data_IF_561003265371
#
_entry.id   IF_561003265371
#
_cell.length_a   1.000
_cell.length_b   1.000
_cell.length_c   1.000
_cell.angle_alpha   90.00
_cell.angle_beta   90.00
_cell.angle_gamma   90.00
#
_symmetry.space_group_name_H-M   'P 1'
#
loop_
_entity.id
_entity.type
_entity.pdbx_description
1 polymer ?
#
# COMPACT_ATOMS: atom_id res chain seq x y z
N UNK A 1 -0.48 12.62 3.20
CA UNK A 1 -0.46 13.79 2.53
C UNK A 1 -0.12 13.51 1.29
N UNK A 2 0.62 13.22 0.66
CA UNK A 2 0.51 13.09 -0.93
C UNK A 2 -0.46 12.46 -1.88
N UNK A 3 -1.39 11.54 -1.50
CA UNK A 3 -1.97 11.22 -2.18
C UNK A 3 -3.80 12.46 -1.44
N UNK A 4 -3.84 13.04 -0.45
CA UNK A 4 -4.66 13.76 -0.29
C UNK A 4 -4.54 15.20 -1.14
N UNK A 5 -3.00 15.25 -1.35
CA UNK A 5 -2.75 16.64 -2.17
C UNK A 5 -3.06 16.61 -3.63
N UNK A 6 -3.40 14.78 -4.37
CA UNK A 6 -4.17 14.41 -5.10
C UNK A 6 -5.23 14.80 -5.34
N UNK A 7 -6.15 14.29 -4.33
CA UNK A 7 -7.38 14.45 -4.32
C UNK A 7 -7.72 15.80 -4.48
N UNK A 8 -7.33 17.32 -3.30
CA UNK A 8 -7.45 18.73 -3.92
C UNK A 8 -7.06 18.91 -4.94
N UNK A 9 -6.09 18.52 -5.83
CA UNK A 9 -5.36 18.42 -7.15
C UNK A 9 -6.63 18.33 -8.41
N UNK A 10 -7.70 17.49 -8.24
CA UNK A 10 -8.82 16.81 -8.60
C UNK A 10 -9.90 17.56 -8.54
N UNK A 11 -9.81 18.12 -7.01
CA UNK A 11 -10.91 18.78 -7.09
C UNK A 11 -10.99 20.35 -7.47
N UNK A 12 -9.36 20.72 -7.90
CA UNK A 12 -9.20 22.71 -8.10
C UNK A 12 -9.02 22.78 -9.69
N UNK A 13 -8.54 21.50 -9.74
CA UNK A 13 -7.70 21.61 -11.49
C UNK A 13 -9.02 20.81 -12.25
N UNK A 14 -8.64 21.05 -13.41
CA UNK A 14 -9.63 20.30 -14.09
C UNK A 14 -8.81 19.02 -15.13
N UNK A 15 -9.35 17.31 -15.29
CA UNK A 15 -8.73 16.53 -14.96
C UNK A 15 -9.11 15.84 -16.72
N UNK A 16 -9.90 17.19 -17.11
CA UNK A 16 -9.71 17.05 -18.66
C UNK A 16 -8.69 17.64 -19.64
N UNK A 17 -8.16 18.17 -18.75
CA UNK A 17 -6.87 19.26 -19.65
C UNK A 17 -5.37 17.90 -19.24
N UNK A 18 -6.10 16.64 -18.18
CA UNK A 18 -4.23 15.66 -18.75
C UNK A 18 -4.27 15.33 -20.09
N UNK A 19 -2.79 15.60 -20.42
CA UNK A 19 -2.43 15.29 -21.74
C UNK A 19 -1.33 14.65 -21.65
N UNK A 20 -0.75 13.62 -22.65
CA UNK A 20 0.36 13.24 -22.66
C UNK A 20 1.02 13.01 -23.90
N UNK A 21 2.52 13.04 -23.80
CA UNK A 21 2.94 12.50 -25.30
C UNK A 21 2.17 11.46 -26.05
N UNK A 22 1.73 11.13 -27.36
CA UNK A 22 0.90 10.43 -28.10
C UNK A 22 -0.27 10.49 -27.69
N UNK A 23 -0.73 11.48 -26.81
CA UNK A 23 -2.57 11.46 -26.98
C UNK A 23 -3.06 12.28 -28.06
N UNK A 24 -3.98 11.68 -28.87
CA UNK A 24 -4.43 12.60 -29.99
C UNK A 24 -4.97 14.73 -29.43
N UNK A 25 -4.30 15.13 -30.07
CA UNK A 25 -4.24 16.77 -30.03
C UNK A 25 -3.40 17.00 -28.55
N UNK A 26 -2.38 16.26 -28.61
CA UNK A 26 -1.00 16.88 -27.34
C UNK A 26 -0.74 17.95 -28.09
N UNK A 27 -1.08 19.16 -27.62
CA UNK A 27 -0.32 20.38 -27.48
C UNK A 27 1.18 20.86 -26.32
N UNK A 28 1.22 19.96 -25.92
CA UNK A 28 1.95 20.20 -24.53
C UNK A 28 1.64 19.78 -23.24
N UNK A 29 2.55 19.86 -22.33
CA UNK A 29 2.49 19.33 -20.90
C UNK A 29 1.36 20.66 -19.97
N UNK A 30 0.17 20.68 -19.89
CA UNK A 30 -0.47 21.54 -18.96
C UNK A 30 -0.01 21.49 -17.73
N UNK A 31 -0.51 22.30 -16.89
CA UNK A 31 -0.43 22.18 -15.26
C UNK A 31 -0.72 21.16 -14.84
N UNK A 32 -1.59 21.28 -14.76
CA UNK A 32 -2.35 20.13 -14.16
C UNK A 32 -1.39 18.40 -14.64
N UNK A 33 -0.81 18.29 -15.86
CA UNK A 33 -0.24 16.78 -16.39
C UNK A 33 0.95 16.97 -15.34
N UNK A 34 1.44 18.06 -15.40
CA UNK A 34 2.97 18.54 -14.80
C UNK A 34 2.59 18.14 -13.03
N UNK A 35 1.91 19.02 -12.25
CA UNK A 35 1.78 18.43 -10.72
C UNK A 35 0.49 16.96 -10.37
N UNK A 36 0.14 16.58 -11.54
CA UNK A 36 -0.60 15.16 -11.36
C UNK A 36 0.97 14.15 -11.30
N UNK A 37 1.50 14.23 -12.71
CA UNK A 37 2.59 13.14 -12.37
C UNK A 37 3.99 13.68 -11.41
N UNK A 38 4.12 14.85 -10.93
CA UNK A 38 5.04 15.15 -9.50
C UNK A 38 4.56 14.38 -8.73
N UNK A 39 3.46 14.52 -8.16
CA UNK A 39 2.39 14.12 -6.98
C UNK A 39 2.60 12.35 -7.08
N UNK A 40 2.00 11.86 -8.44
CA UNK A 40 2.17 10.63 -8.59
C UNK A 40 3.73 9.56 -8.41
N UNK A 41 4.76 10.68 -8.74
CA UNK A 41 6.16 9.88 -8.83
C UNK A 41 6.03 10.24 -7.40
N UNK A 42 6.30 10.48 -6.48
CA UNK A 42 6.08 10.83 -5.10
C UNK A 42 5.61 10.09 -4.34
N UNK A 43 4.11 9.72 -4.94
CA UNK A 43 3.18 9.05 -3.88
C UNK A 43 4.26 7.35 -4.13
N UNK A 44 4.29 7.40 -5.34
CA UNK A 44 4.90 6.14 -5.68
C UNK A 44 6.21 5.28 -5.08
N UNK A 45 6.99 6.33 -4.99
CA UNK A 45 8.26 6.57 -4.37
C UNK A 45 8.22 6.30 -2.89
N UNK A 46 7.52 7.05 -1.88
CA UNK A 46 6.66 6.84 -0.43
C UNK A 46 5.81 5.45 -0.58
N UNK A 47 5.46 4.85 -1.05
CA UNK A 47 4.93 3.73 -0.80
C UNK A 47 6.12 2.78 -1.68
N UNK A 48 6.79 2.90 -2.32
CA UNK A 48 7.96 1.76 -2.21
C UNK A 48 8.37 1.76 -1.27
N UNK A 49 9.13 3.14 -0.63
CA UNK A 49 9.86 2.82 0.85
C UNK A 49 8.98 2.38 1.94
N UNK A 50 7.65 2.55 2.24
CA UNK A 50 6.81 1.90 3.03
C UNK A 50 6.85 0.44 2.69
N UNK A 51 6.76 0.19 1.13
CA UNK A 51 6.44 -1.76 1.12
C UNK A 51 7.94 -2.35 1.94
N UNK A 52 9.07 -1.73 1.45
CA UNK A 52 10.32 -2.49 2.17
C UNK A 52 10.64 -2.60 3.75
N UNK A 53 9.51 -2.06 4.20
CA UNK A 53 9.37 -2.37 5.93
C UNK A 53 8.82 -3.40 6.05
N UNK A 54 8.37 -3.80 5.56
CA UNK A 54 7.30 -5.15 5.66
C UNK A 54 8.87 -6.31 6.01
N UNK A 55 9.65 -6.73 5.28
CA UNK A 55 10.54 -7.51 5.28
C UNK A 55 11.23 -8.00 6.74
N UNK A 56 11.83 -6.75 7.20
CA UNK A 56 12.17 -6.65 8.49
C UNK A 56 12.13 -7.06 9.64
N UNK A 57 10.21 -5.84 9.58
CA UNK A 57 9.24 -6.63 10.15
C UNK A 57 8.69 -7.90 10.41
N UNK A 58 9.21 -8.95 9.34
CA UNK A 58 8.68 -10.29 9.67
C UNK A 58 9.51 -10.83 10.35
N UNK A 59 11.19 -10.19 9.82
CA UNK A 59 11.96 -10.51 10.38
C UNK A 59 12.00 -11.03 12.03
N UNK A 60 11.84 -9.49 12.39
CA UNK A 60 11.67 -9.32 13.87
C UNK A 60 10.14 -10.04 14.65
N UNK A 61 9.16 -10.49 13.64
CA UNK A 61 8.55 -11.66 14.42
C UNK A 61 8.75 -12.58 14.46
N UNK A 62 9.61 -12.97 13.92
CA UNK A 62 10.85 -14.71 14.05
C UNK A 62 10.92 -14.70 14.92
N UNK A 63 11.86 -13.52 15.38
CA UNK A 63 12.55 -13.45 15.81
C UNK A 63 12.29 -13.39 17.41
N UNK A 64 11.28 -12.76 17.66
CA UNK A 64 10.22 -12.62 18.48
C UNK A 64 9.84 -14.08 18.99
N UNK A 65 9.06 -15.04 17.89
CA UNK A 65 8.95 -16.44 18.29
C UNK A 65 9.59 -17.07 18.85
N UNK A 66 10.97 -17.02 18.42
CA UNK A 66 12.38 -17.33 18.85
C UNK A 66 12.43 -17.50 21.02
N UNK A 67 12.51 -16.06 20.75
CA UNK A 67 12.28 -15.81 22.46
C UNK A 67 11.18 -16.04 23.07
N UNK A 68 9.83 -16.17 22.30
CA UNK A 68 8.73 -16.68 23.19
C UNK A 68 8.93 -18.11 23.20
N UNK A 69 9.08 -19.30 22.35
CA UNK A 69 8.60 -20.64 22.29
C UNK A 69 10.14 -21.68 22.29
N UNK A 70 11.10 -20.82 21.43
CA UNK A 70 12.72 -21.34 21.57
C UNK A 70 12.25 -21.84 20.55
N UNK A 71 11.60 -21.67 19.14
CA UNK A 71 11.59 -22.69 17.90
C UNK A 71 12.03 -21.43 17.07
N UNK A 72 12.17 -21.79 16.30
CA UNK A 72 13.21 -20.86 14.65
C UNK A 72 12.23 -20.94 13.66
N UNK A 73 10.91 -20.49 13.54
CA UNK A 73 10.19 -21.05 12.39
C UNK A 73 10.09 -19.79 11.36
N UNK A 74 10.70 -19.29 10.64
CA UNK A 74 10.93 -17.85 9.64
C UNK A 74 10.04 -18.45 8.46
N UNK A 75 9.95 -19.39 7.79
CA UNK A 75 9.37 -20.19 6.86
C UNK A 75 7.73 -19.60 6.84
N UNK A 76 7.55 -20.34 8.16
CA UNK A 76 6.03 -20.33 8.76
C UNK A 76 5.38 -18.75 8.80
N UNK A 77 6.24 -18.22 9.43
CA UNK A 77 5.35 -16.34 9.39
C UNK A 77 5.81 -15.98 8.28
N UNK A 78 6.57 -16.39 7.07
CA UNK A 78 6.89 -15.80 5.72
C UNK A 78 5.28 -16.26 4.61
N UNK A 79 5.12 -17.89 5.12
CA UNK A 79 3.95 -18.40 4.36
C UNK A 79 2.47 -17.73 5.28
N UNK A 80 2.50 -17.25 6.18
CA UNK A 80 1.56 -16.33 7.09
C UNK A 80 1.06 -15.30 6.74
N UNK A 81 2.05 -14.23 6.59
CA UNK A 81 2.50 -12.98 5.60
C UNK A 81 1.81 -13.26 4.21
N UNK A 82 2.32 -14.05 3.35
CA UNK A 82 2.06 -14.35 1.73
C UNK A 82 0.52 -15.05 1.75
N UNK A 83 -0.04 -15.40 2.73
CA UNK A 83 -1.35 -15.82 2.96
C UNK A 83 -2.11 -14.90 3.26
N UNK A 84 -2.17 -14.07 3.88
CA UNK A 84 -3.05 -12.80 4.24
C UNK A 84 -2.97 -11.95 3.05
N UNK A 85 -1.97 -11.77 2.55
CA UNK A 85 -1.68 -10.85 1.24
C UNK A 85 -1.99 -11.41 0.60
N UNK A 86 -2.38 -12.62 -0.33
CA UNK A 86 -3.11 -13.34 -1.07
C UNK A 86 -4.88 -12.95 -0.52
N UNK A 87 -4.82 -13.14 0.57
CA UNK A 87 -6.04 -12.98 0.52
C UNK A 87 -6.67 -11.40 0.47
N UNK A 88 -5.98 -10.43 0.84
CA UNK A 88 -6.12 -9.16 0.98
C UNK A 88 -6.00 -8.59 -0.89
N UNK A 89 -5.28 -9.16 -1.38
CA UNK A 89 -5.51 -9.16 -2.41
C UNK A 89 -6.45 -9.18 -3.53
N UNK A 90 -7.23 -10.63 -3.46
CA UNK A 90 -8.36 -11.10 -4.05
C UNK A 90 -9.40 -9.75 -3.50
N UNK A 91 -9.47 -9.36 -2.48
CA UNK A 91 -10.72 -8.63 -2.00
C UNK A 91 -10.76 -7.27 -2.79
N UNK A 92 -9.62 -6.48 -3.10
CA UNK A 92 -8.95 -5.43 -3.99
C UNK A 92 -9.79 -5.92 -5.24
N UNK A 93 -9.72 -6.82 -6.13
CA UNK A 93 -10.36 -7.26 -7.48
C UNK A 93 -11.81 -6.93 -7.50
N UNK A 94 -12.42 -7.68 -6.60
CA UNK A 94 -13.96 -7.65 -5.76
C UNK A 94 -14.54 -6.57 -5.91
N UNK A 95 -13.55 -4.98 -5.11
CA UNK A 95 -14.46 -4.16 -4.26
C UNK A 95 -14.24 -2.83 -5.88
N UNK A 96 -13.05 -3.35 -6.97
CA UNK A 96 -13.07 -2.72 -8.34
C UNK A 96 -14.07 -3.17 -8.97
N UNK A 97 -15.14 -4.02 -9.24
CA UNK A 97 -16.42 -4.47 -9.58
C UNK A 97 -17.18 -4.42 -9.31
N UNK A 98 -17.40 -4.09 -7.71
CA UNK A 98 -18.79 -3.45 -6.75
C UNK A 98 -18.70 -2.37 -7.21
N UNK A 99 -17.71 -1.55 -7.01
CA UNK A 99 -17.48 0.23 -7.72
C UNK A 99 -18.29 0.73 -8.95
N UNK A 100 -17.68 -0.13 -9.77
CA UNK A 100 -17.90 -0.22 -11.05
C UNK A 100 -19.35 -0.23 -11.40
N UNK A 101 -20.00 -1.17 -10.72
CA UNK A 101 -21.68 -1.85 -11.17
C UNK A 101 -22.29 -0.42 -10.05
N UNK A 102 -21.89 0.07 -8.94
CA UNK A 102 -22.33 1.02 -8.32
C UNK A 102 -23.07 1.95 -9.35
N UNK A 103 -22.06 2.23 -9.86
CA UNK A 103 -22.26 3.55 -11.13
C UNK A 103 -22.82 2.87 -12.70
N UNK A 104 -23.32 1.47 -12.75
CA UNK A 104 -23.68 1.29 -13.81
C UNK A 104 -22.68 0.27 -14.85
N UNK A 105 -21.36 0.18 -14.54
CA UNK A 105 -21.05 -0.52 -15.18
C UNK A 105 -21.02 -2.23 -14.64
N UNK A 106 -21.72 -2.74 -15.11
CA UNK A 106 -22.48 -4.24 -14.74
C UNK A 106 -21.35 -5.15 -15.56
N UNK A 107 -21.24 -4.79 -17.20
CA UNK A 107 -21.50 -6.19 -17.90
C UNK A 107 -19.34 -5.59 -18.47
N UNK A 108 -19.41 -4.23 -18.29
CA UNK A 108 -17.64 -4.06 -18.92
C UNK A 108 -17.65 -2.93 -18.09
N UNK A 109 -16.14 -3.11 -17.63
CA UNK A 109 -15.72 -2.34 -16.65
C UNK A 109 -15.23 -0.91 -17.43
N UNK A 110 -15.15 0.62 -17.23
CA UNK A 110 -14.59 1.87 -18.22
C UNK A 110 -13.46 1.22 -19.18
N UNK A 111 -13.55 1.97 -20.20
CA UNK A 111 -12.06 2.25 -20.86
C UNK A 111 -12.28 3.29 -21.01
N UNK A 112 -10.88 4.13 -22.31
CA UNK A 112 -10.07 5.19 -22.11
C UNK A 112 -11.56 6.03 -23.35
N UNK A 113 -11.87 4.93 -24.09
CA UNK A 113 -13.50 5.53 -24.75
C UNK A 113 -14.80 5.75 -23.95
N UNK A 114 -14.73 5.69 -22.69
CA UNK A 114 -16.09 5.81 -21.80
C UNK A 114 -16.03 7.59 -21.16
N UNK A 115 -17.50 8.13 -21.75
CA UNK A 115 -16.92 9.48 -21.56
C UNK A 115 -17.07 10.01 -20.09
N UNK A 116 -16.34 11.02 -19.88
CA UNK A 116 -16.25 11.04 -19.06
C UNK A 116 -17.69 11.82 -17.97
N UNK A 117 -17.73 11.19 -16.69
CA UNK A 117 -18.48 11.85 -15.76
C UNK A 117 -18.01 11.62 -14.60
N UNK A 118 -19.04 12.88 -13.19
CA UNK A 118 -18.24 13.11 -12.41
C UNK A 118 -18.62 11.81 -11.72
N UNK A 119 -19.35 10.99 -11.65
CA UNK A 119 -19.41 9.32 -10.84
C UNK A 119 -18.19 8.72 -10.97
N UNK A 120 -17.71 8.63 -12.76
CA UNK A 120 -16.54 7.97 -12.95
C UNK A 120 -14.83 8.80 -11.93
N UNK A 121 -15.13 9.92 -12.34
CA UNK A 121 -14.17 10.81 -11.46
C UNK A 121 -14.14 10.36 -10.23
N UNK A 122 -15.19 10.35 -9.43
CA UNK A 122 -15.19 10.17 -7.76
C UNK A 122 -14.90 8.79 -7.37
N UNK A 123 -15.25 7.71 -8.31
CA UNK A 123 -14.98 6.29 -8.18
C UNK A 123 -13.18 6.06 -8.56
N UNK A 124 -12.90 6.66 -9.59
CA UNK A 124 -11.43 6.55 -9.74
C UNK A 124 -10.86 7.27 -8.93
N UNK A 125 -10.96 8.40 -8.19
CA UNK A 125 -10.05 9.06 -7.45
C UNK A 125 -10.33 8.06 -5.73
N UNK A 126 -11.72 7.15 -5.46
CA UNK A 126 -11.70 6.49 -4.73
C UNK A 126 -10.62 5.17 -4.89
N UNK A 127 -10.29 4.91 -6.02
CA UNK A 127 -10.12 4.02 -6.16
C UNK A 127 -8.69 3.51 -6.33
N UNK A 128 -8.16 5.17 -6.87
CA UNK A 128 -6.44 5.68 -7.00
C UNK A 128 -6.23 5.46 -5.92
N UNK A 129 -6.63 6.90 -5.00
CA UNK A 129 -6.12 6.91 -4.02
C UNK A 129 -6.16 6.88 -2.69
N UNK A 130 -7.81 6.87 -2.71
CA UNK A 130 -8.99 6.39 -1.47
C UNK A 130 -8.07 5.26 -0.38
N UNK A 131 -8.41 4.50 -1.38
CA UNK A 131 -8.33 2.43 -0.56
C UNK A 131 -6.62 3.23 0.31
N UNK A 132 -5.61 3.69 -0.63
CA UNK A 132 -4.38 4.23 -0.16
C UNK A 132 -4.22 5.04 0.98
N UNK A 133 -5.08 5.46 1.56
CA UNK A 133 -5.20 6.75 2.47
C UNK A 133 -5.86 5.84 3.53
N UNK A 134 -6.85 5.30 3.04
CA UNK A 134 -7.64 4.43 4.33
C UNK A 134 -6.44 3.03 4.56
N UNK A 135 -5.63 2.48 3.60
CA UNK A 135 -4.65 1.58 4.16
C UNK A 135 -3.57 2.03 5.12
N UNK A 136 -2.89 3.54 5.19
CA UNK A 136 -2.22 4.33 5.96
C UNK A 136 -3.05 4.35 7.17
N UNK A 137 -4.27 4.60 7.49
CA UNK A 137 -5.04 4.56 8.62
C UNK A 137 -5.30 3.61 9.26
N UNK A 138 -5.46 2.15 8.61
CA UNK A 138 -5.11 0.87 9.18
C UNK A 138 -4.17 0.35 9.75
N UNK A 139 -2.84 1.18 9.05
CA UNK A 139 -1.76 0.59 9.33
C UNK A 139 -0.80 1.40 10.85
N UNK A 140 -1.71 2.98 10.30
CA UNK A 140 -0.94 3.67 12.34
C UNK A 140 -1.47 3.47 12.93
N UNK A 141 -2.79 3.13 12.96
CA UNK A 141 -3.89 2.35 13.94
C UNK A 141 -2.92 0.92 14.08
N UNK A 142 -2.58 0.27 13.27
CA UNK A 142 -2.10 -1.22 13.36
C UNK A 142 -0.30 -0.96 14.36
N UNK A 143 0.10 0.29 14.17
CA UNK A 143 1.52 0.12 14.59
C UNK A 143 1.23 0.66 16.00
N UNK A 144 0.55 1.32 16.45
CA UNK A 144 -0.05 1.32 17.74
C UNK A 144 -0.24 0.67 18.86
N UNK A 145 -0.40 -0.71 18.34
CA UNK A 145 -0.64 -1.95 18.96
C UNK A 145 0.87 -2.97 18.50
N UNK A 146 1.48 -2.54 18.07
CA UNK A 146 2.57 -3.20 17.69
C UNK A 146 4.11 -2.98 18.69
N UNK A 147 4.13 -4.67 19.54
CA UNK A 147 5.01 -4.76 20.80
C UNK A 147 6.54 -4.49 20.39
N UNK A 148 6.81 -4.81 19.25
CA UNK A 148 8.12 -4.91 19.11
C UNK A 148 9.01 -3.71 18.33
N UNK A 149 8.93 -2.61 19.64
CA UNK A 149 10.19 -1.27 19.84
C UNK A 149 11.26 -1.82 20.06
N UNK A 150 12.54 -0.67 19.78
CA UNK A 150 13.78 -0.93 19.83
C UNK A 150 14.03 -1.55 20.88
N UNK A 151 13.61 -1.11 22.01
CA UNK A 151 14.54 -2.01 23.56
C UNK A 151 14.10 -3.32 23.66
N UNK A 152 12.86 -3.33 23.16
CA UNK A 152 11.92 -5.08 22.80
C UNK A 152 13.15 -5.70 22.26
N UNK A 153 13.48 -5.13 21.06
CA UNK A 153 14.25 -6.30 19.79
C UNK A 153 15.36 -6.22 20.69
N UNK A 154 16.22 -5.11 21.08
CA UNK A 154 17.37 -5.37 22.09
C UNK A 154 17.42 -7.01 23.01
N UNK A 155 16.52 -6.31 23.67
CA UNK A 155 16.37 -7.43 24.48
C UNK A 155 15.98 -8.98 24.24
N UNK A 156 15.09 -8.59 23.17
CA UNK A 156 15.00 -10.62 22.42
C UNK A 156 16.43 -10.53 21.98
N UNK A 157 17.16 -10.13 21.05
CA UNK A 157 18.23 -10.21 20.13
C UNK A 157 19.65 -10.89 21.40
N UNK A 158 19.56 -10.28 22.64
CA UNK A 158 20.46 -10.69 23.70
C UNK A 158 19.96 -11.95 24.20
N UNK A 159 18.89 -12.05 24.74
CA UNK A 159 17.95 -13.76 24.58
C UNK A 159 18.38 -14.75 23.81
N UNK A 160 18.59 -14.39 22.59
CA UNK A 160 18.45 -15.40 21.44
C UNK A 160 20.15 -15.62 21.47
N UNK A 161 21.07 -14.60 21.35
CA UNK A 161 22.12 -14.64 21.79
C UNK A 161 22.83 -15.76 22.95
N UNK A 162 22.25 -15.64 24.23
CA UNK A 162 22.60 -16.60 25.31
C UNK A 162 22.10 -18.22 24.86
N UNK A 163 21.00 -17.95 24.01
CA UNK A 163 20.18 -19.51 23.84
C UNK A 163 21.08 -20.12 22.77
N UNK A 164 22.07 -18.90 21.78
CA UNK A 164 22.53 -19.65 21.13
C UNK A 164 23.95 -20.08 21.40
N UNK A 165 24.68 -19.61 21.95
CA UNK A 165 25.87 -19.58 23.24
C UNK A 165 25.39 -21.36 24.08
N UNK A 166 24.23 -21.77 24.87
CA UNK A 166 23.70 -22.66 25.61
C UNK A 166 23.94 -23.60 24.60
N UNK A 167 23.34 -23.62 23.25
CA UNK A 167 22.89 -24.84 22.60
C UNK A 167 24.51 -25.36 21.63
N UNK A 168 25.42 -24.16 22.12
CA UNK A 168 26.74 -24.54 21.44
C UNK A 168 27.80 -24.98 22.53
N UNK A 169 27.52 -25.12 23.39
CA UNK A 169 27.87 -25.83 24.40
C UNK A 169 27.55 -27.00 25.26
N UNK A 170 27.01 -27.56 24.76
CA UNK A 170 26.08 -28.83 24.25
C UNK A 170 26.90 -29.83 23.58
#
# INVERSE_FOLDING_TARGET
VLNALVWALFYIGDPTTFSLPGAEGFTGFTFFTIAFLTLFILSQGANGLAGTMVIPMTADCADYEVYRSGRYVPGLMGTLFSAVDKIISSFGSAFVGILCAAIGFTDKLPTVDTPYSNELKFIGLVMFSGFIIFGYICNVIAMKFYPLNKEKMEEIQMEIARIKEEALAE
#
